data_IF_239933130811
#
_entry.id   IF_239933130811
#
_cell.length_a   1.000
_cell.length_b   1.000
_cell.length_c   1.000
_cell.angle_alpha   90.00
_cell.angle_beta   90.00
_cell.angle_gamma   90.00
#
_symmetry.space_group_name_H-M   'P 1'
#
loop_
_entity.id
_entity.type
_entity.pdbx_description
1 polymer ?
#
# COMPACT_ATOMS: atom_id res chain seq x y z
N UNK A 1 8.03 -5.25 7.55
CA UNK A 1 7.88 -3.62 5.95
C UNK A 1 6.70 -4.35 5.26
N UNK A 2 5.88 -3.64 4.60
CA UNK A 2 5.12 -3.61 3.24
C UNK A 2 6.16 -2.93 2.30
N UNK A 3 5.90 -3.07 1.34
CA UNK A 3 6.98 -2.03 0.46
C UNK A 3 6.54 -3.06 -1.12
N UNK A 4 7.26 -1.97 -2.50
CA UNK A 4 7.01 -2.20 -3.36
C UNK A 4 6.17 -0.89 -4.16
N UNK A 5 6.28 -1.19 -5.64
CA UNK A 5 5.47 -0.30 -6.42
C UNK A 5 4.83 -1.00 -7.50
N UNK A 6 3.43 -0.63 -7.96
CA UNK A 6 2.71 -1.59 -8.53
C UNK A 6 1.65 -2.76 -7.91
N UNK A 7 2.53 -3.28 -7.20
CA UNK A 7 2.03 -4.33 -5.97
C UNK A 7 2.51 -4.44 -4.32
N UNK A 8 1.71 -4.48 -3.53
CA UNK A 8 2.13 -4.43 -1.85
C UNK A 8 2.93 -5.88 -2.16
N UNK A 9 4.09 -5.92 -1.38
CA UNK A 9 4.35 -6.70 -0.81
C UNK A 9 5.18 -6.94 0.31
N UNK A 10 5.58 -7.71 1.57
CA UNK A 10 6.12 -8.00 2.35
C UNK A 10 7.35 -8.33 2.65
N UNK A 11 8.43 -7.80 3.50
CA UNK A 11 9.64 -8.48 4.08
C UNK A 11 9.56 -8.66 5.54
N UNK A 12 10.98 -9.58 5.79
CA UNK A 12 11.13 -9.57 7.02
C UNK A 12 12.28 -9.01 7.55
N UNK A 13 12.91 -8.99 8.69
CA UNK A 13 14.13 -8.37 8.92
C UNK A 13 14.15 -8.62 10.42
N UNK A 14 15.88 -9.61 11.12
CA UNK A 14 15.86 -9.56 12.49
C UNK A 14 16.68 -8.14 13.06
N UNK A 15 17.67 -6.81 12.00
CA UNK A 15 18.74 -6.11 12.71
C UNK A 15 17.80 -4.62 11.64
N UNK A 16 16.98 -4.66 11.17
CA UNK A 16 16.18 -3.67 10.32
C UNK A 16 17.05 -2.84 9.07
N UNK A 17 17.87 -3.88 8.56
CA UNK A 17 19.18 -3.37 7.50
C UNK A 17 18.96 -4.44 6.34
N UNK A 18 19.18 -5.82 7.26
CA UNK A 18 19.26 -6.65 6.21
C UNK A 18 17.66 -7.29 6.06
N UNK A 19 17.00 -7.20 5.00
CA UNK A 19 16.08 -7.87 4.69
C UNK A 19 15.33 -8.39 3.92
N UNK A 20 14.85 -9.53 3.91
CA UNK A 20 13.85 -10.56 3.49
C UNK A 20 12.68 -10.43 2.81
N UNK A 21 12.13 -10.27 1.35
CA UNK A 21 11.26 -10.84 0.64
C UNK A 21 10.34 -11.68 1.49
N UNK A 22 9.26 -11.43 1.26
CA UNK A 22 8.44 -12.99 1.77
C UNK A 22 6.81 -12.78 0.52
N UNK A 23 6.82 -14.16 0.30
CA UNK A 23 5.91 -14.52 -1.04
C UNK A 23 6.26 -15.31 -2.28
N UNK A 24 5.70 -16.17 -2.16
CA UNK A 24 5.59 -17.02 -3.38
C UNK A 24 5.72 -18.29 -2.73
N UNK A 25 4.67 -19.09 -3.21
CA UNK A 25 4.52 -20.85 -2.96
C UNK A 25 6.15 -21.81 -2.71
N UNK A 26 6.00 -22.52 -1.92
CA UNK A 26 7.19 -22.87 -1.21
C UNK A 26 7.65 -24.07 -2.63
N UNK A 27 8.87 -23.46 -3.46
CA UNK A 27 9.26 -24.18 -4.46
C UNK A 27 9.36 -23.83 -5.45
N UNK A 28 9.21 -22.79 -5.77
CA UNK A 28 9.23 -21.62 -7.39
C UNK A 28 9.85 -20.47 -6.70
N UNK A 29 11.52 -20.00 -7.07
CA UNK A 29 11.93 -19.19 -7.39
C UNK A 29 11.79 -18.15 -8.21
N UNK A 30 10.97 -18.09 -9.19
CA UNK A 30 10.57 -17.17 -9.86
C UNK A 30 8.94 -17.16 -9.56
N UNK A 31 8.33 -17.53 -8.89
CA UNK A 31 6.53 -17.76 -8.11
C UNK A 31 6.78 -16.36 -7.18
N UNK A 32 8.36 -16.51 -6.53
CA UNK A 32 8.46 -14.93 -5.56
C UNK A 32 8.14 -13.73 -5.65
N UNK A 33 7.43 -13.29 -6.33
CA UNK A 33 7.27 -12.09 -7.11
C UNK A 33 5.55 -12.03 -7.26
N UNK A 34 4.96 -12.77 -7.65
CA UNK A 34 4.10 -13.10 -8.67
C UNK A 34 2.59 -12.51 -8.07
N UNK A 35 2.44 -12.29 -6.67
CA UNK A 35 1.23 -12.24 -6.01
C UNK A 35 0.97 -10.91 -5.66
N UNK A 36 2.04 -10.09 -4.86
CA UNK A 36 1.29 -9.32 -3.96
C UNK A 36 0.63 -9.25 -2.85
N UNK A 37 0.48 -9.25 -1.82
CA UNK A 37 -0.19 -8.79 -0.47
C UNK A 37 -1.54 -7.90 -1.49
N UNK A 38 -1.26 -6.95 -1.96
CA UNK A 38 -2.49 -5.86 -2.67
C UNK A 38 -1.41 -5.88 -3.85
N UNK A 39 -2.80 -6.20 -4.93
CA UNK A 39 -2.78 -5.85 -6.59
C UNK A 39 -3.62 -4.98 -6.93
N UNK A 40 -3.51 -4.12 -7.83
CA UNK A 40 -4.11 -3.36 -8.40
C UNK A 40 -5.75 -4.17 -8.81
N UNK A 41 -6.55 -3.42 -9.01
CA UNK A 41 -8.48 -3.84 -8.67
C UNK A 41 -8.37 -3.17 -10.12
N UNK A 42 -8.80 -4.16 -11.27
CA UNK A 42 -9.33 -3.14 -12.09
C UNK A 42 -10.99 -2.48 -12.16
N UNK A 43 -11.06 -1.38 -12.56
CA UNK A 43 -12.41 -0.10 -12.48
C UNK A 43 -12.73 0.30 -10.85
N UNK A 44 -11.31 -0.09 -10.17
CA UNK A 44 -11.38 0.81 -8.91
C UNK A 44 -10.58 1.69 -8.95
N UNK A 45 -10.22 2.56 -7.60
CA UNK A 45 -9.64 3.61 -7.92
C UNK A 45 -8.11 3.29 -7.40
N UNK A 46 -7.91 2.34 -7.59
CA UNK A 46 -6.89 1.42 -7.11
C UNK A 46 -6.25 0.30 -8.04
N UNK A 47 -6.68 0.90 -9.81
CA UNK A 47 -6.65 0.28 -11.04
C UNK A 47 -5.14 -0.31 -11.67
N UNK A 48 -4.64 0.49 -11.64
CA UNK A 48 -3.35 0.84 -12.50
C UNK A 48 -2.00 0.30 -11.09
N UNK A 49 -1.87 1.18 -10.05
CA UNK A 49 -1.02 0.87 -8.78
C UNK A 49 -1.60 0.87 -7.65
N UNK A 50 -0.73 0.08 -6.93
CA UNK A 50 -0.66 -0.11 -5.21
C UNK A 50 0.74 -0.01 -4.94
N UNK A 51 0.82 1.15 -3.74
CA UNK A 51 2.25 1.38 -3.64
C UNK A 51 1.83 1.76 -2.02
N UNK A 52 3.03 1.81 -1.02
CA UNK A 52 2.83 1.88 0.24
C UNK A 52 3.26 3.07 0.71
N UNK A 53 2.81 3.83 1.35
CA UNK A 53 2.51 5.32 1.99
C UNK A 53 3.32 5.34 3.31
N UNK A 54 2.76 5.99 4.70
CA UNK A 54 3.96 5.89 5.22
C UNK A 54 3.84 4.73 6.36
N UNK A 55 4.92 4.71 7.29
CA UNK A 55 5.01 3.35 8.34
C UNK A 55 3.42 2.72 8.61
N UNK A 56 3.06 1.34 8.59
CA UNK A 56 1.84 1.20 8.87
C UNK A 56 1.36 1.19 10.78
N UNK A 57 0.44 1.44 11.20
CA UNK A 57 -0.11 1.47 12.41
C UNK A 57 -0.09 0.12 13.02
N UNK A 58 0.09 -0.41 14.03
CA UNK A 58 -0.24 -1.95 14.44
C UNK A 58 -1.07 -1.06 15.95
N UNK A 59 -2.25 -1.70 15.61
CA UNK A 59 -3.03 -1.48 17.17
C UNK A 59 -4.51 -2.66 17.15
N UNK A 60 -4.64 -2.89 18.77
CA UNK A 60 -5.93 -3.70 18.54
C UNK A 60 -5.82 -5.21 17.93
N UNK A 61 -4.78 -5.99 17.96
CA UNK A 61 -4.81 -6.92 16.68
C UNK A 61 -4.45 -7.08 15.55
N UNK A 62 -4.57 -5.48 14.68
CA UNK A 62 -4.35 -5.22 13.41
C UNK A 62 -3.47 -4.20 12.90
N UNK A 63 -2.60 -4.51 11.99
CA UNK A 63 -1.66 -3.76 11.03
C UNK A 63 -2.97 -3.25 9.85
N UNK A 64 -2.74 -1.41 10.09
CA UNK A 64 -3.45 -0.30 9.34
C UNK A 64 -2.51 -0.03 8.34
N UNK A 65 -2.37 0.16 6.84
CA UNK A 65 -1.74 0.03 5.65
C UNK A 65 -2.54 1.55 5.06
N UNK A 66 -1.85 2.44 5.15
CA UNK A 66 -1.59 3.89 4.15
C UNK A 66 -1.08 3.06 3.14
N UNK A 67 -2.03 3.46 2.00
CA UNK A 67 -1.53 3.12 0.69
C UNK A 67 -2.13 4.43 -0.13
N UNK A 68 -0.76 4.50 -1.28
CA UNK A 68 -0.97 5.35 -2.78
C UNK A 68 -1.68 4.18 -3.97
N UNK A 69 -2.51 4.92 -4.38
CA UNK A 69 -3.39 4.30 -5.38
C UNK A 69 -3.09 5.00 -6.44
N UNK A 70 -2.95 4.44 -7.51
CA UNK A 70 -3.17 4.74 -9.05
C UNK A 70 -4.55 5.13 -9.53
N UNK A 71 -5.44 5.28 -10.24
CA UNK A 71 -6.38 5.14 -11.02
C UNK A 71 -6.71 5.04 -12.43
N UNK A 72 -6.70 4.31 -12.96
CA UNK A 72 -6.86 4.55 -14.88
C UNK A 72 -6.88 5.81 -15.54
N UNK A 73 -7.24 6.88 -15.10
CA UNK A 73 -7.51 8.03 -15.25
C UNK A 73 -6.38 9.25 -14.95
N UNK A 74 -5.11 8.31 -14.18
CA UNK A 74 -3.85 8.97 -13.67
C UNK A 74 -3.99 9.48 -12.71
N UNK A 75 -5.24 9.45 -11.85
CA UNK A 75 -5.11 10.22 -10.27
C UNK A 75 -4.56 9.34 -9.01
N UNK A 76 -3.96 9.97 -8.07
CA UNK A 76 -2.95 9.44 -7.24
C UNK A 76 -4.06 9.79 -6.02
N UNK A 77 -4.45 8.68 -5.17
CA UNK A 77 -5.39 8.96 -4.05
C UNK A 77 -5.25 7.85 -3.16
N UNK A 78 -4.82 8.23 -1.68
CA UNK A 78 -4.77 7.31 -0.75
C UNK A 78 -5.81 6.16 -0.36
N UNK A 79 -5.41 5.36 -0.37
CA UNK A 79 -6.27 4.48 0.57
C UNK A 79 -6.06 3.69 1.52
N UNK A 80 -6.75 2.58 2.14
CA UNK A 80 -6.26 1.90 3.50
C UNK A 80 -6.73 0.57 3.34
N UNK A 81 -5.72 -0.53 3.59
CA UNK A 81 -5.71 -1.92 3.71
C UNK A 81 -5.13 -1.97 5.63
N UNK A 82 -6.14 -3.21 5.77
CA UNK A 82 -6.18 -3.90 7.64
C UNK A 82 -5.47 -5.16 7.62
N UNK A 83 -4.45 -5.22 7.65
CA UNK A 83 -3.92 -6.83 7.74
C UNK A 83 -3.98 -7.51 9.18
N UNK A 84 -4.04 -8.68 9.90
CA UNK A 84 -4.15 -9.41 10.87
C UNK A 84 -2.75 -9.08 11.42
N UNK A 85 -2.68 -8.93 12.67
CA UNK A 85 -1.47 -8.66 13.14
C UNK A 85 -0.63 -9.95 13.86
N UNK A 86 -1.66 -11.19 13.73
CA UNK A 86 -1.05 -12.85 13.95
C UNK A 86 -0.44 -13.06 13.18
N UNK A 87 -0.93 -12.73 11.50
CA UNK A 87 -0.20 -13.38 10.45
C UNK A 87 -0.44 -11.81 9.59
N UNK A 88 0.64 -10.96 9.66
CA UNK A 88 0.83 -9.80 8.59
C UNK A 88 0.64 -9.72 6.94
N UNK A 89 0.57 -11.22 6.62
CA UNK A 89 0.17 -11.46 5.24
C UNK A 89 -1.26 -11.42 5.14
N UNK A 90 -1.58 -11.67 5.66
CA UNK A 90 -3.36 -12.01 6.09
C UNK A 90 -4.26 -10.58 5.93
N UNK A 91 -4.83 -10.77 4.50
CA UNK A 91 -5.56 -8.91 4.50
C UNK A 91 -7.17 -9.28 5.00
N UNK A 92 -7.81 -8.55 5.85
CA UNK A 92 -8.74 -8.35 6.54
C UNK A 92 -9.72 -7.43 5.76
N UNK A 93 -9.58 -6.58 5.45
CA UNK A 93 -10.33 -5.51 4.64
C UNK A 93 -9.32 -4.72 3.81
N UNK A 94 -9.97 -4.15 2.90
CA UNK A 94 -9.26 -3.04 2.00
C UNK A 94 -10.59 -1.98 1.92
N UNK A 95 -9.81 -0.10 1.77
CA UNK A 95 -10.98 0.33 1.45
C UNK A 95 -11.55 0.65 -0.15
N UNK A 96 -12.95 0.54 0.09
CA UNK A 96 -13.83 0.54 -1.82
C UNK A 96 -13.46 1.88 -2.42
N UNK A 97 -12.90 2.98 -1.73
CA UNK A 97 -12.92 4.03 -2.12
C UNK A 97 -11.82 4.78 -1.39
N UNK A 98 -11.14 6.26 -1.81
CA UNK A 98 -9.70 6.72 -1.40
C UNK A 98 -10.40 7.53 0.08
N UNK A 99 -9.74 7.71 0.52
CA UNK A 99 -10.09 8.38 1.84
C UNK A 99 -9.88 10.04 2.01
N UNK A 100 -8.81 10.23 0.90
CA UNK A 100 -8.32 11.45 -0.01
C UNK A 100 -8.68 11.56 -1.16
N UNK A 101 -8.95 12.62 -1.68
CA UNK A 101 -9.08 13.08 -3.10
C UNK A 101 -7.98 14.16 -3.16
N UNK A 102 -7.83 14.20 -5.11
CA UNK A 102 -7.23 15.74 -5.09
C UNK A 102 -8.46 16.77 -5.47
N UNK A 103 -8.30 18.25 -4.54
CA UNK A 103 -9.45 19.06 -4.41
C UNK A 103 -8.82 20.22 -4.74
N UNK A 104 -7.55 20.77 -3.90
CA UNK A 104 -6.79 22.00 -3.71
C UNK A 104 -5.97 22.27 -5.11
N UNK A 105 -6.14 23.28 -6.05
CA UNK A 105 -5.19 23.63 -6.91
C UNK A 105 -4.01 22.92 -7.55
N UNK A 106 -3.22 23.20 -6.03
CA UNK A 106 -1.56 22.28 -5.90
C UNK A 106 -1.81 21.09 -5.89
N UNK A 107 -2.59 20.25 -5.95
CA UNK A 107 -3.08 19.02 -6.18
C UNK A 107 -3.43 18.32 -7.24
N UNK A 108 -4.45 19.41 -7.60
CA UNK A 108 -4.75 18.86 -9.44
C UNK A 108 -3.58 19.35 -10.42
N UNK A 109 -2.92 20.56 -9.96
CA UNK A 109 -1.70 21.13 -11.27
C UNK A 109 -0.34 21.15 -10.27
N UNK A 110 0.65 20.27 -11.31
CA UNK A 110 1.80 19.92 -10.78
C UNK A 110 2.50 19.79 -11.51
N UNK A 111 4.13 19.00 -11.54
CA UNK A 111 4.66 18.47 -12.15
C UNK A 111 3.75 16.48 -12.51
N UNK A 112 3.08 16.28 -11.60
CA UNK A 112 2.08 15.22 -11.69
C UNK A 112 1.26 15.95 -11.37
N UNK A 113 -0.24 15.73 -12.18
CA UNK A 113 -1.48 16.18 -11.64
C UNK A 113 -2.52 15.29 -11.18
N UNK A 114 -3.22 16.04 -10.37
CA UNK A 114 -4.15 15.10 -9.64
C UNK A 114 -3.64 13.76 -8.99
N UNK A 115 -2.50 14.03 -7.33
CA UNK A 115 -1.92 14.28 -6.84
C UNK A 115 -2.30 14.22 -5.40
N UNK A 116 -2.69 13.23 -4.23
CA UNK A 116 -2.15 13.24 -3.17
C UNK A 116 -1.30 11.81 -2.69
N UNK A 117 -0.11 12.07 -2.22
CA UNK A 117 0.30 11.12 -2.23
C UNK A 117 0.85 10.99 -0.41
N UNK A 118 0.40 10.46 0.19
CA UNK A 118 0.42 10.31 1.51
C UNK A 118 1.65 9.40 1.85
N UNK A 119 2.89 10.00 2.74
CA UNK A 119 4.11 9.67 2.90
C UNK A 119 4.18 9.61 4.25
N UNK A 120 4.08 10.61 4.86
CA UNK A 120 3.78 10.95 6.89
C UNK A 120 3.13 10.77 7.52
N UNK A 121 3.03 9.77 8.74
CA UNK A 121 1.82 10.31 9.66
C UNK A 121 2.39 10.57 10.98
N UNK A 122 2.17 11.05 11.71
CA UNK A 122 2.48 11.47 13.55
C UNK A 122 0.98 11.53 14.33
N UNK A 123 1.60 11.07 15.29
CA UNK A 123 0.55 11.11 16.48
C UNK A 123 0.85 12.34 17.66
N UNK A 124 -0.42 13.29 16.72
CA UNK A 124 0.15 14.60 17.49
C UNK A 124 -0.48 14.56 19.22
N UNK A 125 0.27 15.33 19.66
CA UNK A 125 -0.37 15.67 21.61
C UNK A 125 -1.92 15.87 21.26
#
# INVERSE_FOLDING_TARGET
MYWGEGHVKLAISDDLRAWHPLGGPAGDPDARWAGGLLRPRPGRFDSELVEPGPPPRVEGGHVTLVYNAKAADGTYAPGQAVFSAADPSELVWRSDAPFLVPEAPYEITGQVNRVIFAQGLVRLP
#
